data_IF_641604045115
#
_entry.id   IF_641604045115
#
_cell.length_a   1.000
_cell.length_b   1.000
_cell.length_c   1.000
_cell.angle_alpha   90.00
_cell.angle_beta   90.00
_cell.angle_gamma   90.00
#
_symmetry.space_group_name_H-M   'P 1'
#
loop_
_entity.id
_entity.type
_entity.pdbx_description
1 polymer ?
#
# COMPACT_ATOMS: atom_id res chain seq x y z
N UNK A 1 26.36 38.82 11.85
CA UNK A 1 25.12 39.19 11.25
C UNK A 1 25.09 39.05 9.68
N UNK A 2 24.30 37.87 9.68
CA UNK A 2 23.08 37.84 9.16
C UNK A 2 23.39 38.54 7.89
N UNK A 3 22.57 37.62 6.80
CA UNK A 3 21.42 36.43 6.74
C UNK A 3 21.83 35.69 5.02
N UNK A 4 21.39 34.50 4.87
CA UNK A 4 21.42 34.20 3.31
C UNK A 4 20.38 34.25 2.54
N UNK A 5 20.04 34.28 1.39
CA UNK A 5 19.49 32.81 1.09
C UNK A 5 19.97 32.23 0.50
N UNK A 6 19.94 30.75 -0.02
CA UNK A 6 20.16 29.53 -1.01
C UNK A 6 18.76 29.76 -1.82
N UNK A 7 18.89 29.39 -2.85
CA UNK A 7 18.08 28.50 -3.57
C UNK A 7 18.22 27.49 -4.22
N UNK A 8 17.78 26.43 -3.73
CA UNK A 8 17.30 24.99 -4.04
C UNK A 8 17.03 25.17 -5.14
N UNK A 9 17.26 24.65 -6.04
CA UNK A 9 16.44 24.45 -7.60
C UNK A 9 15.44 23.11 -7.37
N UNK A 10 14.20 23.38 -7.15
CA UNK A 10 13.05 22.28 -7.11
C UNK A 10 13.21 20.76 -8.30
N UNK A 11 13.55 19.62 -7.92
CA UNK A 11 13.36 18.52 -8.37
C UNK A 11 12.55 17.72 -7.67
N UNK A 12 11.15 17.38 -8.11
CA UNK A 12 10.35 16.43 -7.66
C UNK A 12 10.35 15.31 -7.63
N UNK A 13 10.90 14.37 -6.84
CA UNK A 13 10.38 12.98 -6.18
C UNK A 13 10.07 12.65 -5.07
N UNK A 14 8.73 12.18 -4.77
CA UNK A 14 8.15 11.94 -3.60
C UNK A 14 8.54 10.44 -3.16
N UNK A 15 9.34 10.09 -1.68
CA UNK A 15 9.30 9.47 -1.06
C UNK A 15 10.75 7.89 -1.36
N UNK A 16 10.92 8.48 -2.57
CA UNK A 16 12.10 7.10 -2.47
C UNK A 16 13.50 7.69 -1.61
N UNK A 17 13.82 6.88 -0.95
CA UNK A 17 15.17 6.52 0.00
C UNK A 17 16.37 7.56 -0.57
N UNK A 18 16.86 8.72 -0.87
CA UNK A 18 17.94 8.92 -1.92
C UNK A 18 19.03 8.93 -1.40
N UNK A 19 19.45 7.68 -1.53
CA UNK A 19 21.12 7.35 -1.24
C UNK A 19 22.10 9.16 -1.64
N UNK A 20 22.11 9.68 -0.44
CA UNK A 20 23.42 10.57 -1.05
C UNK A 20 24.38 10.11 -1.82
N UNK A 21 24.41 10.38 -3.43
CA UNK A 21 25.47 9.79 -4.25
C UNK A 21 26.05 11.31 -4.35
N UNK A 22 27.13 11.24 -3.61
CA UNK A 22 28.36 12.36 -3.58
C UNK A 22 29.28 11.59 -4.78
N UNK A 23 28.83 12.23 -6.44
CA UNK A 23 30.34 11.90 -7.35
C UNK A 23 30.81 13.15 -7.08
N UNK A 24 32.39 12.44 -6.72
CA UNK A 24 33.32 13.64 -7.11
C UNK A 24 32.92 13.59 -8.98
N UNK A 25 33.03 15.48 -9.01
CA UNK A 25 33.78 15.89 -10.49
C UNK A 25 34.87 15.46 -10.68
N UNK A 26 35.12 14.41 -11.96
CA UNK A 26 36.43 14.57 -12.44
C UNK A 26 35.92 15.75 -13.56
N UNK A 27 37.07 16.99 -13.05
CA UNK A 27 37.33 17.84 -13.74
C UNK A 27 38.99 17.55 -14.43
N UNK A 28 39.01 16.79 -15.29
CA UNK A 28 39.99 16.37 -16.13
C UNK A 28 40.77 17.78 -16.43
N UNK A 29 41.66 18.39 -15.72
CA UNK A 29 43.42 19.07 -16.36
C UNK A 29 44.54 18.66 -16.21
N UNK A 30 44.55 18.31 -17.46
CA UNK A 30 46.10 17.99 -17.87
C UNK A 30 46.89 19.29 -17.51
N UNK A 31 47.94 18.96 -16.83
CA UNK A 31 49.18 20.01 -17.13
C UNK A 31 50.63 19.24 -16.05
N UNK A 32 51.40 19.20 -16.85
CA UNK A 32 52.89 18.72 -16.55
C UNK A 32 53.43 19.75 -15.57
N UNK A 33 54.04 19.18 -14.33
CA UNK A 33 55.68 19.32 -14.04
C UNK A 33 56.17 18.87 -12.68
N UNK A 34 57.18 18.16 -12.72
CA UNK A 34 58.28 17.74 -11.68
C UNK A 34 58.66 18.06 -10.55
N UNK A 35 58.70 17.39 -9.46
CA UNK A 35 59.60 18.06 -8.11
C UNK A 35 59.85 17.42 -7.10
N UNK A 36 60.46 16.10 -6.73
CA UNK A 36 61.20 16.07 -5.12
C UNK A 36 60.31 15.56 -4.09
N UNK A 37 60.69 14.60 -3.88
CA UNK A 37 60.90 13.42 -2.51
C UNK A 37 60.35 14.29 -1.06
N UNK A 38 59.30 13.08 -0.69
CA UNK A 38 59.49 13.41 0.85
C UNK A 38 58.85 11.80 0.93
N UNK A 39 59.41 11.46 2.13
CA UNK A 39 58.70 9.98 2.75
C UNK A 39 57.61 10.05 3.82
N UNK A 40 56.99 9.43 3.14
CA UNK A 40 55.09 9.46 3.99
C UNK A 40 54.37 8.20 4.48
N UNK A 41 54.79 7.50 5.54
CA UNK A 41 53.53 6.27 5.86
C UNK A 41 52.87 6.00 5.59
N UNK A 42 52.69 4.74 4.35
CA UNK A 42 51.69 4.25 3.48
C UNK A 42 50.30 4.21 4.74
N UNK A 43 49.51 5.25 4.34
CA UNK A 43 48.05 4.25 4.98
C UNK A 43 47.33 3.92 4.36
N UNK A 44 46.93 2.79 4.47
CA UNK A 44 45.81 2.08 3.66
C UNK A 44 44.52 2.38 3.28
N UNK A 45 44.56 3.59 3.28
CA UNK A 45 43.20 4.02 2.83
C UNK A 45 42.36 3.01 2.16
N UNK A 46 41.79 1.72 3.30
CA UNK A 46 39.98 1.09 2.43
C UNK A 46 38.93 2.06 2.04
N UNK A 47 39.08 1.96 0.90
CA UNK A 47 37.59 2.76 0.83
C UNK A 47 35.99 1.56 1.01
N UNK A 48 36.05 1.64 2.32
CA UNK A 48 34.28 1.12 2.20
C UNK A 48 33.56 1.72 1.30
N UNK A 49 33.28 1.18 -0.32
CA UNK A 49 32.74 1.44 -1.28
C UNK A 49 31.40 1.03 -0.35
N UNK A 50 30.08 1.78 0.26
CA UNK A 50 28.78 1.15 0.89
C UNK A 50 28.10 0.62 -0.31
N UNK A 51 27.51 -0.70 -0.29
CA UNK A 51 26.31 -1.61 -0.71
C UNK A 51 25.62 -0.63 -1.49
N UNK A 52 25.71 -0.52 -2.81
CA UNK A 52 24.60 0.40 -3.89
C UNK A 52 23.26 -0.09 -2.77
N UNK A 53 22.88 -1.29 -2.96
CA UNK A 53 21.38 -1.84 -2.39
C UNK A 53 21.36 -2.69 -0.79
N UNK A 54 20.70 -2.44 0.29
CA UNK A 54 20.86 -2.98 1.01
C UNK A 54 20.62 -5.03 1.16
N UNK A 55 21.16 -5.42 1.98
CA UNK A 55 21.77 -6.78 1.67
C UNK A 55 20.20 -7.52 2.04
N UNK A 56 19.37 -6.94 3.17
CA UNK A 56 18.46 -7.72 3.40
C UNK A 56 17.28 -6.46 4.29
N UNK A 57 16.23 -7.26 4.53
CA UNK A 57 15.33 -6.39 5.59
C UNK A 57 15.45 -5.65 7.21
N UNK A 58 17.13 -5.90 7.57
CA UNK A 58 17.12 -5.47 8.58
C UNK A 58 18.18 -4.19 7.92
N UNK A 59 18.88 -4.80 7.43
CA UNK A 59 19.50 -3.26 6.42
C UNK A 59 18.94 -2.17 6.11
N UNK A 60 17.37 -2.68 5.43
CA UNK A 60 16.34 -1.49 4.61
C UNK A 60 15.98 -0.87 6.04
N UNK A 61 15.71 -1.41 6.90
CA UNK A 61 15.24 -0.83 8.37
C UNK A 61 16.23 -0.22 9.03
N UNK A 62 17.32 -0.45 9.22
CA UNK A 62 18.53 0.24 9.91
C UNK A 62 19.18 1.52 8.72
N UNK A 63 19.14 1.50 7.70
CA UNK A 63 19.66 2.23 6.58
C UNK A 63 18.71 3.97 7.04
N UNK A 64 17.33 4.03 7.62
CA UNK A 64 16.94 4.99 8.11
C UNK A 64 16.44 5.76 9.15
N UNK A 65 17.01 6.69 9.55
CA UNK A 65 16.86 7.63 10.64
C UNK A 65 15.09 7.78 11.34
N UNK A 66 13.77 7.41 10.64
CA UNK A 66 12.51 7.79 10.42
C UNK A 66 12.29 6.09 10.63
N UNK A 67 11.34 5.72 11.25
CA UNK A 67 10.30 4.77 11.15
C UNK A 67 10.16 3.81 10.12
N UNK A 68 10.56 3.03 9.45
CA UNK A 68 10.23 2.31 8.08
C UNK A 68 9.14 1.66 8.16
N UNK A 69 8.00 2.07 7.21
CA UNK A 69 6.81 0.93 7.07
C UNK A 69 7.38 -0.28 6.62
N UNK A 70 6.42 -1.86 7.24
CA UNK A 70 6.37 -2.57 6.24
C UNK A 70 5.92 -2.27 4.73
N UNK A 71 6.95 -2.98 3.89
CA UNK A 71 6.39 -2.76 2.19
C UNK A 71 7.56 -3.49 1.45
N UNK A 72 7.12 -3.47 0.22
CA UNK A 72 8.07 -4.21 -0.36
C UNK A 72 9.56 -3.11 -1.02
N UNK A 73 10.99 -3.83 -1.21
CA UNK A 73 12.17 -3.17 -1.21
C UNK A 73 12.86 -4.04 -1.88
N UNK A 74 13.70 -3.44 -2.73
CA UNK A 74 14.66 -3.76 -3.17
C UNK A 74 16.01 -4.21 -2.47
N UNK A 75 16.45 -5.44 -2.44
CA UNK A 75 17.59 -6.01 -1.94
C UNK A 75 18.19 -6.67 -2.43
N UNK A 76 19.73 -6.51 -2.25
CA UNK A 76 20.75 -7.54 -2.76
C UNK A 76 21.56 -8.80 -1.74
N UNK A 77 20.98 -9.69 -1.90
CA UNK A 77 22.13 -10.24 -0.86
C UNK A 77 23.53 -11.14 -1.51
N UNK A 78 24.65 -10.78 -0.54
CA UNK A 78 26.16 -11.05 -1.07
C UNK A 78 26.30 -12.57 -1.74
N UNK A 79 26.59 -11.84 -2.80
CA UNK A 79 26.53 -13.12 -4.14
C UNK A 79 25.51 -13.60 -5.17
N UNK A 80 24.12 -12.41 -4.64
CA UNK A 80 23.22 -12.88 -6.18
C UNK A 80 23.70 -12.12 -6.96
N UNK A 81 23.18 -12.61 -8.33
CA UNK A 81 23.49 -11.76 -9.70
C UNK A 81 22.99 -10.10 -9.51
N UNK A 82 21.74 -10.42 -9.37
CA UNK A 82 20.87 -8.81 -9.94
C UNK A 82 19.99 -8.80 -7.95
N UNK A 83 19.63 -7.06 -7.84
CA UNK A 83 18.86 -6.81 -6.85
C UNK A 83 17.62 -7.31 -7.14
N UNK A 84 16.63 -7.85 -6.21
CA UNK A 84 15.20 -8.09 -6.27
C UNK A 84 14.87 -7.96 -5.13
N UNK A 85 13.48 -7.87 -5.36
CA UNK A 85 12.12 -7.42 -4.85
C UNK A 85 11.69 -8.58 -3.49
N UNK A 86 11.95 -7.88 -2.19
CA UNK A 86 11.37 -8.31 -0.95
C UNK A 86 10.26 -7.74 0.14
N UNK A 87 9.70 -8.65 0.17
CA UNK A 87 8.78 -8.00 0.95
C UNK A 87 9.90 -7.48 2.83
N UNK A 88 9.29 -6.68 3.51
CA UNK A 88 10.24 -6.54 4.55
C UNK A 88 8.83 -6.24 5.62
N UNK A 89 8.74 -6.96 6.62
CA UNK A 89 8.34 -6.65 7.81
C UNK A 89 8.74 -5.89 9.02
N UNK A 90 8.48 -4.53 8.91
CA UNK A 90 8.97 -3.54 9.94
C UNK A 90 8.22 -3.22 11.14
N UNK A 91 6.75 -4.08 11.11
CA UNK A 91 5.69 -3.74 11.94
C UNK A 91 5.82 -4.45 13.78
N UNK A 92 6.74 -5.67 13.36
CA UNK A 92 6.41 -6.98 13.76
C UNK A 92 7.95 -6.68 14.44
N UNK A 93 7.87 -7.02 16.12
CA UNK A 93 9.21 -7.41 16.72
C UNK A 93 10.48 -6.89 16.40
N UNK A 94 10.35 -5.12 16.32
CA UNK A 94 11.31 -4.20 15.70
C UNK A 94 11.65 -4.06 14.67
N UNK A 95 11.09 -5.18 13.63
CA UNK A 95 11.09 -4.72 12.67
C UNK A 95 12.20 -5.61 11.82
N UNK A 96 12.99 -5.31 10.19
CA UNK A 96 13.86 -5.91 9.98
C UNK A 96 13.56 -7.63 9.34
N UNK A 97 12.17 -7.95 9.48
CA UNK A 97 12.07 -9.48 8.88
C UNK A 97 11.89 -9.30 7.39
N UNK A 98 12.68 -10.34 6.93
CA UNK A 98 12.49 -10.35 5.33
C UNK A 98 11.80 -11.71 5.24
N UNK A 99 10.27 -11.12 4.58
CA UNK A 99 9.21 -12.35 4.81
C UNK A 99 9.47 -13.17 3.96
N UNK A 100 9.55 -14.82 4.08
CA UNK A 100 9.63 -15.92 2.85
C UNK A 100 8.82 -16.46 2.29
N UNK A 101 7.48 -16.52 3.16
CA UNK A 101 6.48 -17.13 2.91
C UNK A 101 4.99 -16.53 2.86
N UNK A 102 4.07 -16.11 2.36
CA UNK A 102 2.35 -15.77 3.13
C UNK A 102 1.66 -16.84 2.70
N UNK A 103 0.58 -17.16 3.55
CA UNK A 103 -0.82 -17.78 3.50
C UNK A 103 -1.93 -17.53 3.95
N UNK A 104 -2.78 -16.85 3.73
CA UNK A 104 -3.97 -16.94 4.33
C UNK A 104 -5.37 -17.15 3.89
N UNK A 105 -5.02 -16.95 2.99
CA UNK A 105 -6.73 -17.00 1.69
C UNK A 105 -6.61 -17.75 0.63
N UNK A 106 -5.71 -19.02 0.15
CA UNK A 106 -5.89 -19.45 -0.80
C UNK A 106 -6.09 -18.93 -2.46
N UNK A 107 -5.81 -17.50 -2.59
CA UNK A 107 -5.14 -17.06 -3.81
C UNK A 107 -4.52 -17.60 -4.79
N UNK A 108 -3.13 -18.08 -3.98
CA UNK A 108 -2.44 -18.72 -4.81
C UNK A 108 -2.15 -20.24 -4.56
N UNK A 109 -2.01 -20.94 -6.01
CA UNK A 109 -1.82 -22.45 -5.76
C UNK A 109 -0.32 -22.42 -5.45
N UNK A 110 -0.29 -23.46 -4.19
CA UNK A 110 0.94 -23.98 -4.27
C UNK A 110 1.49 -25.63 -4.61
N UNK A 111 0.71 -26.12 -5.14
CA UNK A 111 1.06 -27.38 -5.79
C UNK A 111 1.69 -27.29 -7.08
N UNK A 112 2.84 -27.41 -6.82
CA UNK A 112 4.03 -26.49 -8.11
C UNK A 112 4.98 -27.26 -8.10
N UNK A 113 5.75 -26.98 -9.13
CA UNK A 113 6.76 -28.25 -9.62
C UNK A 113 7.93 -27.74 -9.02
N UNK A 114 9.07 -28.14 -9.10
CA UNK A 114 10.24 -27.68 -8.38
C UNK A 114 10.85 -26.48 -8.30
N UNK A 115 10.71 -26.51 -9.84
CA UNK A 115 11.35 -25.24 -10.46
C UNK A 115 10.50 -23.59 -10.27
N UNK A 116 9.47 -23.76 -9.83
CA UNK A 116 8.39 -22.62 -8.94
C UNK A 116 9.19 -22.66 -7.75
N UNK A 117 9.06 -23.50 -7.14
CA UNK A 117 10.01 -23.35 -5.86
C UNK A 117 11.20 -22.94 -5.65
N UNK A 118 12.25 -23.29 -6.67
CA UNK A 118 13.26 -22.64 -7.21
C UNK A 118 13.18 -21.57 -6.90
N UNK A 119 12.51 -20.57 -8.04
CA UNK A 119 12.41 -19.11 -8.32
C UNK A 119 11.57 -18.58 -7.47
N UNK A 120 10.67 -18.70 -6.60
CA UNK A 120 9.41 -18.31 -6.43
C UNK A 120 8.27 -17.93 -7.01
N UNK A 121 7.28 -17.92 -6.43
CA UNK A 121 5.96 -17.26 -7.22
C UNK A 121 4.90 -16.66 -6.18
N UNK A 122 3.70 -16.15 -6.71
CA UNK A 122 3.06 -15.45 -6.15
C UNK A 122 3.24 -14.13 -6.09
N UNK A 123 1.95 -13.03 -5.31
CA UNK A 123 2.60 -11.55 -5.04
C UNK A 123 2.85 -11.16 -3.72
N UNK A 124 4.23 -10.22 -3.80
CA UNK A 124 4.51 -9.78 -2.42
C UNK A 124 3.76 -9.44 -1.42
N UNK A 125 2.68 -8.68 -2.22
CA UNK A 125 1.88 -7.93 -1.75
C UNK A 125 0.72 -8.98 -0.83
N UNK A 126 0.49 -10.09 -1.52
CA UNK A 126 -0.53 -11.05 -1.19
C UNK A 126 -0.05 -12.46 -0.49
N UNK A 127 -0.76 -13.73 -1.26
CA UNK A 127 0.54 -14.80 -0.96
C UNK A 127 1.12 -15.17 -2.20
N UNK A 128 2.83 -15.39 -1.48
CA UNK A 128 4.00 -16.17 -2.17
C UNK A 128 4.87 -17.07 -1.33
N UNK A 129 5.70 -17.61 -2.62
CA UNK A 129 6.57 -17.70 -1.72
C UNK A 129 8.08 -17.54 -2.47
N UNK A 130 8.99 -17.33 -2.00
CA UNK A 130 9.91 -16.14 -2.14
C UNK A 130 10.56 -16.91 -3.21
N UNK A 131 11.14 -18.40 -3.14
CA UNK A 131 12.22 -19.05 -3.98
C UNK A 131 13.11 -19.58 -3.28
N UNK A 132 13.77 -20.59 -2.98
CA UNK A 132 14.88 -21.26 -2.53
C UNK A 132 16.07 -20.75 -3.07
N UNK A 133 16.26 -20.46 -4.35
CA UNK A 133 17.70 -19.83 -4.81
C UNK A 133 17.47 -19.14 -4.16
N UNK A 134 16.84 -17.47 -3.62
CA UNK A 134 17.02 -16.34 -3.46
C UNK A 134 17.40 -16.90 -1.75
N UNK A 135 16.48 -17.56 -0.96
CA UNK A 135 16.69 -18.30 0.47
C UNK A 135 17.85 -18.69 0.62
N UNK A 136 18.37 -19.73 -0.49
CA UNK A 136 20.00 -19.84 0.17
C UNK A 136 21.18 -19.16 0.17
N UNK A 137 21.25 -18.12 -0.66
CA UNK A 137 21.82 -16.58 -1.00
C UNK A 137 21.82 -16.19 0.45
N UNK A 138 20.78 -15.51 0.80
CA UNK A 138 20.10 -14.83 1.62
C UNK A 138 20.55 -15.71 3.18
N UNK A 139 20.17 -16.69 3.07
CA UNK A 139 20.60 -17.46 4.79
C UNK A 139 21.84 -17.72 5.22
N UNK A 140 23.07 -18.15 3.69
CA UNK A 140 23.73 -17.87 4.14
C UNK A 140 25.35 -16.68 4.05
N UNK A 141 24.88 -15.55 3.88
CA UNK A 141 25.76 -14.79 4.29
C UNK A 141 25.67 -13.72 5.49
N UNK A 142 24.94 -14.45 6.25
CA UNK A 142 24.93 -13.75 7.62
C UNK A 142 24.18 -15.21 8.79
N UNK A 143 23.94 -14.68 9.91
CA UNK A 143 23.17 -16.25 11.14
C UNK A 143 21.82 -15.12 10.93
N UNK A 144 21.11 -15.88 10.48
CA UNK A 144 19.45 -15.04 10.18
C UNK A 144 18.98 -15.95 11.23
N UNK A 145 17.77 -15.60 12.15
CA UNK A 145 16.63 -16.38 12.58
C UNK A 145 15.46 -16.43 11.59
N UNK A 146 14.68 -17.69 12.13
CA UNK A 146 13.86 -18.21 11.12
C UNK A 146 12.52 -17.64 12.72
N UNK A 147 11.43 -16.78 12.20
CA UNK A 147 10.30 -16.88 12.66
C UNK A 147 8.79 -17.27 11.41
N UNK A 148 8.19 -18.35 12.63
CA UNK A 148 6.92 -18.72 12.09
C UNK A 148 5.41 -18.37 12.65
N UNK A 149 5.05 -17.51 12.64
CA UNK A 149 3.13 -17.02 12.66
C UNK A 149 2.25 -17.92 12.19
N UNK A 150 1.86 -19.09 12.64
CA UNK A 150 0.69 -19.44 13.21
C UNK A 150 -0.54 -18.90 13.38
N UNK A 151 -1.41 -18.46 12.73
CA UNK A 151 -2.40 -18.11 12.62
C UNK A 151 -3.84 -18.81 12.96
N UNK A 152 -4.61 -19.81 13.69
CA UNK A 152 -5.64 -20.78 13.47
C UNK A 152 -7.20 -19.99 13.24
N UNK A 153 -7.20 -19.03 13.88
CA UNK A 153 -8.68 -18.21 13.82
C UNK A 153 -8.20 -16.87 14.55
N UNK A 154 -9.14 -16.13 14.41
CA UNK A 154 -9.07 -14.56 14.83
C UNK A 154 -8.51 -14.27 16.69
N UNK A 155 -8.37 -15.42 17.22
CA UNK A 155 -8.45 -15.58 18.83
C UNK A 155 -7.12 -16.20 18.89
N UNK A 156 -6.51 -16.59 18.37
CA UNK A 156 -5.49 -18.07 18.76
C UNK A 156 -4.27 -18.18 17.05
N UNK A 157 -3.30 -17.15 17.89
CA UNK A 157 -2.33 -17.20 17.16
C UNK A 157 -1.31 -17.72 18.24
N UNK A 158 -0.08 -18.19 17.61
CA UNK A 158 1.75 -18.97 17.92
C UNK A 158 2.75 -18.16 16.94
N UNK A 159 3.35 -17.81 17.43
CA UNK A 159 5.08 -17.18 17.09
C UNK A 159 6.16 -18.71 17.08
N UNK A 160 7.13 -18.94 16.80
CA UNK A 160 7.96 -20.00 16.71
C UNK A 160 8.95 -19.35 16.45
N UNK A 161 9.97 -19.14 16.87
CA UNK A 161 11.61 -18.82 16.78
C UNK A 161 12.38 -19.41 16.48
N UNK A 162 13.57 -19.62 15.69
CA UNK A 162 15.15 -19.99 15.32
C UNK A 162 16.20 -19.27 15.46
N UNK A 163 17.10 -19.39 16.00
CA UNK A 163 18.06 -18.08 15.87
C UNK A 163 19.64 -18.34 14.91
N UNK A 164 19.37 -19.39 13.93
CA UNK A 164 19.97 -19.96 13.05
C UNK A 164 20.09 -20.65 11.87
N UNK A 165 18.76 -19.88 11.72
CA UNK A 165 18.14 -20.54 10.41
C UNK A 165 19.27 -20.61 8.82
N UNK A 166 19.69 -21.96 7.84
CA UNK A 166 20.16 -21.49 7.27
C UNK A 166 19.56 -22.81 6.29
N UNK A 167 19.75 -22.85 5.03
CA UNK A 167 19.47 -23.50 4.15
C UNK A 167 20.39 -24.09 2.99
N UNK A 168 20.53 -24.71 2.28
CA UNK A 168 21.74 -25.18 1.70
C UNK A 168 21.80 -24.69 0.21
N UNK A 169 22.76 -24.23 -0.50
CA UNK A 169 22.42 -24.29 -2.17
C UNK A 169 21.91 -25.55 -2.80
N UNK A 170 21.37 -25.20 -4.29
CA UNK A 170 20.71 -26.02 -5.39
C UNK A 170 20.88 -27.43 -5.12
N UNK A 171 22.77 -27.35 -5.50
CA UNK A 171 23.57 -28.71 -5.38
C UNK A 171 23.37 -29.24 -4.20
N UNK A 172 23.00 -29.42 -2.93
CA UNK A 172 22.79 -29.97 -2.35
C UNK A 172 21.29 -30.05 -1.80
N UNK A 173 20.08 -29.55 -2.09
CA UNK A 173 18.85 -29.99 -2.61
C UNK A 173 18.36 -28.95 -1.53
N UNK A 174 18.64 -27.80 -1.32
CA UNK A 174 17.82 -26.45 -0.34
C UNK A 174 17.70 -27.21 0.82
N UNK A 175 18.26 -28.37 1.23
CA UNK A 175 18.12 -28.84 2.50
C UNK A 175 18.57 -27.79 3.86
N UNK A 176 17.46 -28.21 4.71
CA UNK A 176 17.21 -26.95 6.12
C UNK A 176 18.77 -27.99 6.63
N UNK A 177 19.96 -26.67 6.91
CA UNK A 177 21.09 -27.41 6.69
C UNK A 177 21.61 -26.27 8.40
N UNK A 178 20.88 -25.62 8.77
CA UNK A 178 20.74 -25.39 10.31
C UNK A 178 19.53 -24.98 10.49
N UNK A 179 19.49 -25.03 12.03
CA UNK A 179 17.79 -23.84 12.80
C UNK A 179 18.05 -23.39 13.76
N UNK A 180 19.45 -23.72 14.16
CA UNK A 180 19.74 -22.82 15.65
C UNK A 180 18.94 -24.23 17.32
N UNK A 181 19.03 -23.09 18.10
CA UNK A 181 18.01 -23.24 18.96
C UNK A 181 16.70 -22.94 19.30
N UNK A 182 15.80 -23.80 19.31
CA UNK A 182 14.28 -23.48 19.97
C UNK A 182 14.37 -22.58 20.95
N UNK A 183 13.85 -20.98 20.53
CA UNK A 183 13.57 -19.79 21.43
C UNK A 183 12.10 -20.01 22.44
N UNK A 184 11.67 -20.52 21.84
CA UNK A 184 9.81 -20.76 22.54
C UNK A 184 9.04 -21.82 21.70
N UNK A 185 8.52 -22.45 22.56
CA UNK A 185 7.50 -23.73 22.65
C UNK A 185 6.41 -22.39 21.73
N UNK A 186 5.72 -23.39 21.04
CA UNK A 186 4.15 -22.37 20.54
C UNK A 186 3.07 -21.93 21.62
N UNK A 187 3.00 -21.17 22.26
CA UNK A 187 2.32 -20.96 23.36
C UNK A 187 0.88 -19.96 22.63
N UNK A 188 -0.18 -20.72 22.49
CA UNK A 188 -1.38 -20.07 22.05
C UNK A 188 -1.73 -18.88 22.60
N UNK A 189 -1.32 -17.70 22.19
CA UNK A 189 -2.21 -16.41 22.83
C UNK A 189 -3.20 -16.23 22.07
N UNK A 190 -4.12 -16.45 23.53
CA UNK A 190 -5.72 -15.71 23.08
C UNK A 190 -5.48 -14.00 23.22
N UNK A 191 -5.55 -13.64 21.91
CA UNK A 191 -5.82 -12.46 21.22
C UNK A 191 -6.80 -11.86 21.57
N UNK A 192 -7.39 -11.51 23.26
CA UNK A 192 -8.63 -11.02 23.70
C UNK A 192 -8.56 -9.10 23.42
N UNK A 193 -8.41 -8.76 22.28
CA UNK A 193 -9.46 -7.39 22.16
C UNK A 193 -9.39 -7.13 20.43
N UNK A 194 -9.67 -7.39 19.32
CA UNK A 194 -9.65 -7.70 18.06
C UNK A 194 -10.64 -6.51 17.99
N UNK A 195 -10.11 -4.97 17.24
CA UNK A 195 -10.25 -4.26 16.90
C UNK A 195 -11.41 -3.73 16.27
N UNK A 196 -12.88 -3.46 16.22
CA UNK A 196 -13.96 -4.27 14.83
C UNK A 196 -13.61 -2.56 13.43
N UNK A 197 -13.07 -1.74 14.14
CA UNK A 197 -12.50 -0.57 13.45
C UNK A 197 -11.71 0.50 14.15
N UNK A 198 -11.01 1.76 13.01
CA UNK A 198 -10.30 2.47 13.75
C UNK A 198 -10.79 2.89 15.16
N UNK A 199 -12.08 3.43 15.29
CA UNK A 199 -12.81 3.61 16.32
C UNK A 199 -12.66 2.96 17.83
N UNK A 200 -12.77 1.26 17.77
CA UNK A 200 -12.36 0.93 18.64
C UNK A 200 -10.39 1.00 19.17
N UNK A 201 -9.66 0.83 18.03
CA UNK A 201 -7.99 1.28 18.11
C UNK A 201 -8.43 2.79 18.49
N UNK A 202 -9.01 3.55 18.49
CA UNK A 202 -8.80 4.93 18.95
C UNK A 202 -9.08 5.12 20.56
N UNK A 203 -10.10 4.60 21.14
CA UNK A 203 -11.02 4.15 22.09
C UNK A 203 -9.90 3.61 23.36
N UNK A 204 -9.17 2.09 22.85
CA UNK A 204 -8.01 1.62 23.45
C UNK A 204 -7.33 3.04 23.69
N UNK A 205 -7.01 3.83 23.19
CA UNK A 205 -5.95 5.07 23.28
C UNK A 205 -4.60 5.46 22.27
N UNK A 206 -4.97 4.21 21.15
CA UNK A 206 -4.12 4.61 20.15
C UNK A 206 -4.76 5.90 19.40
N UNK A 207 -3.81 6.72 19.48
CA UNK A 207 -3.88 8.51 19.00
C UNK A 207 -3.19 8.62 17.59
N UNK A 208 -1.90 8.37 17.52
CA UNK A 208 -1.64 8.56 16.35
C UNK A 208 -2.03 7.71 14.80
N UNK A 209 -1.95 8.54 13.88
CA UNK A 209 -2.08 8.23 12.29
C UNK A 209 -1.42 7.26 11.95
N UNK A 210 -1.98 6.10 11.43
CA UNK A 210 -0.98 4.65 10.74
C UNK A 210 -2.30 3.91 10.79
N UNK A 211 -0.93 2.88 10.18
CA UNK A 211 -1.76 1.51 9.75
C UNK A 211 -1.88 0.80 10.58
N UNK A 212 -3.42 0.37 11.14
CA UNK A 212 -3.72 -0.50 12.20
C UNK A 212 -4.46 -1.76 12.44
N UNK A 213 -4.00 -3.06 12.29
CA UNK A 213 -5.05 -4.39 12.30
C UNK A 213 -6.69 -4.64 13.01
N UNK A 214 -7.48 -4.32 11.78
CA UNK A 214 -8.89 -4.99 12.48
C UNK A 214 -9.36 -6.12 11.81
N UNK A 215 -10.54 -6.94 12.93
CA UNK A 215 -11.93 -7.55 12.31
C UNK A 215 -13.35 -7.24 12.51
N UNK A 216 -13.63 -6.74 11.83
CA UNK A 216 -15.04 -6.28 11.61
C UNK A 216 -16.10 -7.49 12.05
N UNK A 217 -16.99 -7.44 12.42
CA UNK A 217 -18.29 -7.99 12.96
C UNK A 217 -18.95 -8.76 11.53
N UNK A 218 -18.47 -10.33 11.68
CA UNK A 218 -19.29 -10.87 10.29
C UNK A 218 -18.17 -11.30 9.48
N UNK A 219 -17.28 -10.56 9.80
CA UNK A 219 -15.97 -10.64 8.62
C UNK A 219 -15.40 -12.17 8.90
N UNK A 220 -15.50 -13.16 7.66
CA UNK A 220 -15.31 -14.65 8.44
C UNK A 220 -13.72 -14.72 7.71
N UNK A 221 -13.13 -13.98 7.63
CA UNK A 221 -11.43 -14.24 6.63
C UNK A 221 -10.66 -13.68 8.15
N UNK A 222 -9.56 -13.89 7.69
CA UNK A 222 -8.61 -12.99 9.02
C UNK A 222 -8.58 -11.40 9.17
N UNK A 223 -7.95 -10.54 10.10
CA UNK A 223 -7.92 -9.47 10.60
C UNK A 223 -7.11 -8.99 9.13
N UNK A 224 -8.10 -7.64 8.81
CA UNK A 224 -6.74 -6.99 8.36
C UNK A 224 -6.31 -5.47 8.31
N UNK A 225 -5.30 -5.46 7.85
CA UNK A 225 -4.82 -3.78 8.11
C UNK A 225 -5.50 -2.39 8.00
N UNK A 226 -5.84 -1.17 7.76
CA UNK A 226 -6.48 -0.60 7.80
C UNK A 226 -5.77 0.77 8.06
N UNK A 227 -5.94 1.86 6.99
CA UNK A 227 -5.32 3.06 7.63
C UNK A 227 -6.24 4.05 8.54
N UNK A 228 -5.82 4.62 10.13
CA UNK A 228 -6.49 5.17 10.70
C UNK A 228 -6.19 6.50 10.88
N UNK A 229 -7.25 7.71 10.24
CA UNK A 229 -6.94 8.50 11.00
C UNK A 229 -7.48 9.02 11.81
N UNK A 230 -6.21 9.37 12.93
CA UNK A 230 -6.81 9.91 14.30
C UNK A 230 -6.97 11.41 14.77
N UNK A 231 -5.67 12.17 13.74
CA UNK A 231 -5.63 13.49 13.75
C UNK A 231 -6.55 14.35 13.59
N UNK A 232 -7.63 14.21 12.56
CA UNK A 232 -8.27 14.85 12.15
C UNK A 232 -10.18 15.06 13.04
N UNK A 233 -10.47 15.78 13.05
CA UNK A 233 -12.02 16.35 13.15
C UNK A 233 -12.40 14.96 14.25
N UNK A 234 -11.57 15.38 15.37
CA UNK A 234 -12.09 14.15 16.43
C UNK A 234 -11.28 12.62 16.60
N UNK A 235 -10.56 12.22 15.41
CA UNK A 235 -9.77 11.30 14.75
C UNK A 235 -10.87 9.85 15.01
N UNK A 236 -10.25 8.56 15.24
CA UNK A 236 -11.06 7.32 14.80
C UNK A 236 -12.04 7.09 13.13
N UNK A 237 -10.83 7.87 12.29
CA UNK A 237 -11.57 7.51 10.96
C UNK A 237 -10.83 6.66 10.55
N UNK A 238 -11.80 5.60 9.76
CA UNK A 238 -11.33 4.25 9.00
C UNK A 238 -11.22 4.85 7.36
N UNK A 239 -10.04 4.93 6.52
CA UNK A 239 -10.00 5.45 5.48
C UNK A 239 -10.05 3.95 4.76
N UNK A 240 -10.93 4.43 3.80
CA UNK A 240 -11.31 3.14 2.80
C UNK A 240 -10.82 3.45 1.47
N UNK A 241 -10.47 4.84 1.00
CA UNK A 241 -9.99 5.10 -0.27
C UNK A 241 -8.91 6.31 -0.03
N UNK A 242 -8.02 6.67 -0.53
CA UNK A 242 -7.25 7.76 -1.15
C UNK A 242 -6.34 7.73 -2.51
N UNK A 243 -6.47 9.05 -2.86
CA UNK A 243 -5.90 9.42 -3.95
C UNK A 243 -4.51 10.70 -3.14
N UNK A 244 -3.39 10.91 -4.11
CA UNK A 244 -2.09 11.53 -3.60
C UNK A 244 -1.68 12.00 -4.84
N UNK A 245 -1.48 11.15 -5.86
CA UNK A 245 -0.26 11.71 -7.27
C UNK A 245 -1.35 10.79 -8.12
N UNK A 246 -1.37 10.11 -8.29
CA UNK A 246 -1.47 8.81 -9.53
C UNK A 246 -0.40 7.81 -9.95
N UNK A 247 0.11 7.09 -8.81
CA UNK A 247 1.37 6.40 -8.58
C UNK A 247 0.38 4.97 -8.81
N UNK A 248 -0.73 4.55 -8.34
CA UNK A 248 -1.63 3.38 -8.52
C UNK A 248 -2.71 3.71 -9.27
N UNK A 249 -2.68 2.54 -10.18
CA UNK A 249 -4.40 2.58 -11.16
C UNK A 249 -5.27 2.56 -10.41
N UNK A 250 -6.24 3.18 -10.58
CA UNK A 250 -8.13 2.50 -10.55
C UNK A 250 -8.80 2.28 -11.61
N UNK A 251 -7.86 1.88 -12.54
CA UNK A 251 -9.20 1.00 -13.63
C UNK A 251 -8.90 -0.07 -13.65
N UNK A 252 -9.25 -0.97 -12.57
CA UNK A 252 -9.10 -2.40 -11.69
C UNK A 252 -10.40 -2.80 -12.19
N UNK A 253 -10.12 -4.26 -11.97
CA UNK A 253 -11.28 -5.40 -12.38
C UNK A 253 -12.57 -5.22 -11.36
N UNK A 254 -13.37 -6.69 -11.19
CA UNK A 254 -14.42 -6.62 -10.27
C UNK A 254 -13.74 -6.86 -9.04
N UNK A 255 -13.06 -8.30 -8.96
CA UNK A 255 -12.39 -8.72 -8.23
C UNK A 255 -11.49 -8.16 -7.42
N UNK A 256 -10.55 -7.38 -8.46
CA UNK A 256 -9.52 -6.25 -7.38
C UNK A 256 -10.34 -5.41 -6.31
N UNK A 257 -11.83 -4.41 -6.84
CA UNK A 257 -12.17 -4.01 -6.36
C UNK A 257 -12.85 -4.62 -4.97
N UNK A 258 -13.27 -6.11 -5.56
CA UNK A 258 -13.49 -6.50 -4.20
C UNK A 258 -12.69 -6.95 -3.24
N UNK A 259 -11.55 -7.16 -3.64
CA UNK A 259 -10.45 -7.39 -2.52
C UNK A 259 -9.79 -6.45 -2.39
N UNK A 260 -9.59 -5.10 -2.82
CA UNK A 260 -9.04 -3.84 -2.28
C UNK A 260 -7.52 -3.87 -3.16
N UNK A 261 -7.08 -2.68 -3.39
CA UNK A 261 -5.63 -2.48 -3.72
C UNK A 261 -5.40 -1.36 -3.63
N UNK A 262 -4.16 -1.29 -3.42
CA UNK A 262 -2.98 -0.27 -3.73
C UNK A 262 -1.74 -0.56 -2.19
N UNK A 263 -1.58 0.81 -2.11
CA UNK A 263 -0.78 0.90 -0.57
C UNK A 263 -1.94 1.80 0.33
N UNK A 264 -1.99 1.43 1.72
CA UNK A 264 -2.76 1.72 2.80
C UNK A 264 -1.70 2.92 3.29
N UNK A 265 -0.82 3.67 3.27
CA UNK A 265 0.10 4.43 3.32
C UNK A 265 0.05 5.57 2.37
N UNK A 266 -0.33 5.15 1.02
CA UNK A 266 -0.30 6.21 0.04
C UNK A 266 -1.25 6.29 -1.06
N UNK A 267 -2.16 5.45 -2.29
CA UNK A 267 -3.39 5.26 -2.53
C UNK A 267 -3.42 3.92 -2.63
N UNK A 268 -4.95 3.95 -2.21
CA UNK A 268 -5.36 2.49 -2.09
C UNK A 268 -7.01 2.52 -2.31
N UNK A 269 -7.55 1.52 -2.81
CA UNK A 269 -8.82 1.24 -2.39
C UNK A 269 -9.10 0.23 -1.45
N UNK A 270 -9.82 -0.10 0.08
CA UNK A 270 -9.78 -0.86 0.74
C UNK A 270 -10.22 -2.53 0.38
N UNK A 271 -11.54 -2.35 -0.34
CA UNK A 271 -11.84 -3.38 -0.68
C UNK A 271 -13.38 -3.62 -0.46
N UNK A 272 -14.25 -4.04 -1.54
CA UNK A 272 -16.01 -3.56 -1.13
C UNK A 272 -16.24 -4.87 -0.01
N UNK A 273 -16.02 -6.14 0.01
CA UNK A 273 -15.99 -6.98 0.58
C UNK A 273 -16.06 -6.41 2.42
N UNK A 274 -14.19 -5.83 2.28
CA UNK A 274 -14.02 -5.36 3.40
C UNK A 274 -15.06 -4.27 3.80
N UNK A 275 -15.39 -3.46 3.19
CA UNK A 275 -16.03 -2.23 3.71
C UNK A 275 -18.10 -2.53 3.96
N UNK A 276 -18.26 -3.14 2.93
CA UNK A 276 -19.59 -3.96 3.66
C UNK A 276 -19.54 -4.27 4.83
N UNK A 277 -18.44 -5.22 5.05
CA UNK A 277 -18.80 -5.83 6.56
C UNK A 277 -18.39 -4.81 7.49
N UNK A 278 -17.46 -4.19 7.39
CA UNK A 278 -17.17 -2.75 8.15
C UNK A 278 -19.11 -1.92 8.41
N UNK A 279 -19.39 -1.36 7.31
CA UNK A 279 -20.55 -0.61 7.11
C UNK A 279 -22.01 -1.49 7.94
N UNK A 280 -21.56 -2.68 7.82
CA UNK A 280 -23.04 -3.67 8.53
C UNK A 280 -23.21 -3.59 10.32
N UNK A 281 -21.30 -3.63 10.69
CA UNK A 281 -21.90 -3.97 12.01
C UNK A 281 -22.53 -2.69 12.84
N UNK A 282 -22.45 -1.53 12.67
CA UNK A 282 -23.14 0.04 12.97
C UNK A 282 -23.28 1.13 12.14
N UNK A 283 -24.06 1.77 13.09
CA UNK A 283 -23.82 3.02 11.99
C UNK A 283 -22.19 4.08 12.12
N UNK A 284 -21.94 4.26 10.74
CA UNK A 284 -21.03 5.34 10.31
C UNK A 284 -21.65 6.23 9.60
N UNK A 285 -20.86 7.49 10.00
CA UNK A 285 -20.46 8.84 9.33
C UNK A 285 -19.77 8.47 8.67
N UNK A 286 -20.13 9.29 7.38
CA UNK A 286 -19.08 9.26 6.29
C UNK A 286 -18.38 10.79 5.86
N UNK A 287 -16.85 10.87 5.16
CA UNK A 287 -16.40 12.20 4.96
C UNK A 287 -15.57 12.01 4.10
N UNK A 288 -15.77 12.79 3.33
CA UNK A 288 -14.61 13.41 1.85
C UNK A 288 -13.68 14.27 2.11
N UNK A 289 -12.47 14.29 2.26
CA UNK A 289 -11.70 15.02 2.46
C UNK A 289 -10.96 15.41 0.74
N UNK A 290 -11.32 16.69 0.31
CA UNK A 290 -11.28 17.28 -1.43
C UNK A 290 -9.74 18.51 -1.47
N UNK A 291 -8.60 18.69 -2.02
CA UNK A 291 -7.33 19.32 -2.21
C UNK A 291 -8.12 19.93 -3.87
N UNK A 292 -8.58 21.07 -4.03
CA UNK A 292 -8.36 21.06 -5.38
C UNK A 292 -7.97 22.97 -5.48
N UNK A 293 -6.84 22.03 -6.05
CA UNK A 293 -4.96 23.53 -6.25
C UNK A 293 -4.41 23.27 -5.41
N UNK A 294 -5.13 24.54 -4.36
CA UNK A 294 -4.71 24.57 -3.09
C UNK A 294 -5.71 25.07 -1.80
N UNK A 295 -6.96 24.77 -2.22
CA UNK A 295 -7.81 25.12 -1.07
C UNK A 295 -8.55 23.83 -0.86
N UNK A 296 -8.37 23.53 0.98
CA UNK A 296 -8.96 22.28 1.14
C UNK A 296 -10.56 22.39 1.17
N UNK A 297 -11.32 21.22 1.26
CA UNK A 297 -12.50 21.44 1.46
C UNK A 297 -12.91 19.76 2.11
N UNK A 298 -14.16 19.69 2.34
CA UNK A 298 -14.80 18.51 2.92
C UNK A 298 -16.51 18.76 3.11
N UNK A 299 -16.83 17.28 2.81
CA UNK A 299 -18.68 17.03 3.04
C UNK A 299 -18.45 15.94 4.05
N UNK A 300 -19.81 15.94 4.69
CA UNK A 300 -19.67 14.94 5.80
C UNK A 300 -21.35 14.62 5.26
N UNK A 301 -21.46 13.10 5.68
CA UNK A 301 -22.58 12.43 5.54
C UNK A 301 -23.39 11.58 6.88
N UNK A 302 -24.10 11.70 7.12
CA UNK A 302 -24.66 11.38 8.58
C UNK A 302 -24.56 10.05 8.34
N UNK A 303 -24.71 9.04 7.40
CA UNK A 303 -24.69 7.67 7.09
C UNK A 303 -23.71 7.00 6.07
N UNK A 304 -23.48 6.06 5.77
CA UNK A 304 -22.77 5.26 4.80
C UNK A 304 -22.87 3.94 4.96
N UNK A 305 -23.55 2.90 3.81
CA UNK A 305 -23.95 1.73 3.89
C UNK A 305 -23.82 1.17 2.89
N UNK A 306 -22.97 0.49 2.32
CA UNK A 306 -23.05 -0.53 1.09
C UNK A 306 -23.58 -2.25 0.99
N UNK A 307 -24.39 -2.84 0.12
CA UNK A 307 -25.19 -4.23 0.66
C UNK A 307 -23.70 -5.05 -0.18
N UNK A 308 -23.54 -6.71 -0.19
CA UNK A 308 -23.21 -7.11 -0.46
C UNK A 308 -22.92 -7.74 -2.01
N UNK A 309 -21.98 -8.62 -2.67
CA UNK A 309 -21.75 -8.64 -3.59
C UNK A 309 -23.26 -8.93 -4.59
N UNK A 310 -23.62 -10.22 -3.61
CA UNK A 310 -24.83 -10.42 -4.57
C UNK A 310 -26.01 -9.12 -5.12
N UNK A 311 -25.98 -8.29 -3.96
CA UNK A 311 -26.44 -7.11 -4.70
C UNK A 311 -25.62 -5.88 -4.88
N UNK A 312 -24.72 -6.06 -5.71
CA UNK A 312 -23.77 -5.40 -6.42
C UNK A 312 -22.91 -4.15 -5.31
N UNK A 313 -22.48 -4.49 -3.92
CA UNK A 313 -22.23 -3.54 -3.35
C UNK A 313 -22.77 -2.05 -3.26
N UNK A 314 -24.20 -2.07 -3.56
CA UNK A 314 -24.97 -1.12 -3.80
C UNK A 314 -25.07 0.15 -2.36
N UNK A 315 -24.40 1.44 -2.91
CA UNK A 315 -24.83 2.40 -1.94
C UNK A 315 -26.15 2.63 -1.50
N UNK A 316 -26.48 1.91 -0.09
CA UNK A 316 -28.20 1.99 0.32
C UNK A 316 -28.47 3.64 0.72
N UNK A 317 -27.34 3.97 1.37
CA UNK A 317 -28.12 5.31 2.46
C UNK A 317 -26.44 5.79 2.66
N UNK A 318 -26.80 7.50 2.88
CA UNK A 318 -25.64 8.29 2.72
C UNK A 318 -26.16 9.74 3.46
N UNK A 319 -27.48 9.21 4.18
CA UNK A 319 -28.03 10.08 5.15
C UNK A 319 -28.34 11.36 4.83
N UNK A 320 -28.02 12.54 6.04
CA UNK A 320 -27.71 14.13 6.02
C UNK A 320 -26.38 14.75 5.77
N UNK A 321 -25.91 15.28 4.47
CA UNK A 321 -24.95 16.17 4.19
C UNK A 321 -24.81 17.36 4.98
N UNK A 322 -23.59 17.24 5.60
CA UNK A 322 -23.41 18.48 5.53
C UNK A 322 -21.68 18.87 5.14
N UNK A 323 -21.37 19.82 5.42
CA UNK A 323 -20.00 20.18 4.74
C UNK A 323 -19.56 21.73 4.00
N UNK A 324 -18.44 22.01 3.31
CA UNK A 324 -18.20 23.30 3.01
C UNK A 324 -18.34 23.32 1.58
N UNK A 325 -18.23 22.43 1.16
CA UNK A 325 -18.00 22.24 -0.83
C UNK A 325 -18.29 21.16 -1.49
N UNK A 326 -18.95 21.30 -2.90
CA UNK A 326 -19.19 20.05 -3.47
C UNK A 326 -20.72 19.68 -4.17
N UNK A 327 -20.49 18.90 -4.60
CA UNK A 327 -21.92 18.01 -5.65
C UNK A 327 -22.12 16.63 -4.59
N UNK A 328 -23.70 16.82 -4.46
CA UNK A 328 -24.12 15.87 -3.13
C UNK A 328 -23.96 14.37 -3.61
N UNK A 329 -23.82 13.11 -2.34
CA UNK A 329 -23.97 11.49 -2.76
C UNK A 329 -24.80 11.46 -2.99
N UNK A 330 -26.29 12.53 -2.71
CA UNK A 330 -27.16 12.16 -2.88
C UNK A 330 -27.54 11.28 -4.54
N UNK A 331 -27.32 11.78 -5.19
CA UNK A 331 -27.47 11.72 -7.12
C UNK A 331 -26.98 10.57 -6.99
N UNK A 332 -25.86 9.44 -6.44
CA UNK A 332 -25.38 8.42 -6.21
C UNK A 332 -26.19 7.46 -4.98
N UNK A 333 -26.80 7.96 -4.70
CA UNK A 333 -27.56 6.90 -3.42
C UNK A 333 -28.58 5.91 -4.44
N UNK A 334 -28.73 5.09 -3.41
CA UNK A 334 -29.05 3.20 -3.88
C UNK A 334 -28.86 3.50 -5.92
N UNK A 335 -27.55 3.28 -6.06
CA UNK A 335 -27.05 2.75 -7.11
C UNK A 335 -25.79 1.72 -6.53
N UNK A 336 -25.63 0.44 -7.58
CA UNK A 336 -24.78 -0.26 -7.95
C UNK A 336 -23.64 0.10 -7.78
N UNK A 337 -22.53 -0.71 -7.74
CA UNK A 337 -21.13 -0.70 -8.48
C UNK A 337 -21.56 -1.54 -9.33
N UNK A 338 -20.45 -0.55 -10.51
CA UNK A 338 -19.65 -1.08 -11.38
C UNK A 338 -18.30 -1.09 -11.75
N UNK A 339 -17.84 -2.15 -12.74
CA UNK A 339 -16.51 -1.59 -13.16
C UNK A 339 -16.58 -1.87 -14.54
N UNK A 340 -15.08 -2.18 -15.37
CA UNK A 340 -15.22 -1.79 -16.61
C UNK A 340 -15.49 -3.47 -16.94
N UNK A 341 -15.32 -4.64 -15.85
CA UNK A 341 -15.64 -5.75 -16.43
C UNK A 341 -16.89 -6.31 -16.32
N UNK A 342 -17.55 -5.64 -15.30
CA UNK A 342 -19.14 -5.79 -14.99
C UNK A 342 -19.72 -4.71 -14.64
N UNK A 343 -20.70 -4.13 -15.78
CA UNK A 343 -21.21 -3.17 -15.78
C UNK A 343 -22.95 -3.59 -15.10
N UNK A 344 -23.26 -2.64 -14.13
CA UNK A 344 -24.43 -2.62 -13.07
C UNK A 344 -25.22 -1.06 -13.27
N UNK A 345 -24.34 -0.24 -13.68
CA UNK A 345 -24.82 1.37 -14.01
C UNK A 345 -26.34 1.21 -14.76
N UNK A 346 -27.06 0.59 -15.75
CA UNK A 346 -28.33 0.26 -15.62
C UNK A 346 -28.46 1.22 -17.11
N UNK A 347 -27.41 1.25 -17.93
CA UNK A 347 -26.99 2.19 -19.22
C UNK A 347 -26.52 1.31 -20.59
N UNK A 348 -26.74 1.97 -21.37
CA UNK A 348 -26.50 1.24 -22.81
C UNK A 348 -24.81 1.65 -23.02
N UNK A 349 -23.82 2.06 -22.06
CA UNK A 349 -22.73 2.06 -22.17
C UNK A 349 -21.70 1.98 -21.03
N UNK A 350 -20.76 1.27 -20.47
CA UNK A 350 -20.33 1.08 -19.14
C UNK A 350 -19.55 2.20 -18.99
N UNK A 351 -20.00 3.16 -17.52
CA UNK A 351 -19.66 3.95 -17.47
C UNK A 351 -18.51 4.08 -16.57
N UNK A 352 -17.92 2.71 -15.68
CA UNK A 352 -16.65 2.32 -15.45
C UNK A 352 -15.72 2.23 -16.33
N UNK A 353 -15.73 1.71 -17.67
CA UNK A 353 -14.98 1.75 -18.67
C UNK A 353 -14.59 3.41 -18.99
N UNK A 354 -15.56 4.36 -19.01
CA UNK A 354 -15.43 5.54 -19.73
C UNK A 354 -14.66 6.58 -18.60
N UNK A 355 -15.09 6.20 -17.25
CA UNK A 355 -14.72 7.19 -16.27
C UNK A 355 -12.70 6.34 -15.90
N UNK A 356 -12.56 4.91 -16.15
CA UNK A 356 -11.96 4.02 -16.12
C UNK A 356 -11.62 3.85 -14.67
N UNK A 357 -12.39 3.33 -13.68
CA UNK A 357 -12.36 3.37 -12.73
C UNK A 357 -14.15 2.58 -12.10
N UNK A 358 -13.50 2.05 -10.79
CA UNK A 358 -14.82 1.23 -10.48
C UNK A 358 -15.74 2.55 -9.12
N UNK A 359 -17.35 2.11 -9.60
CA UNK A 359 -17.78 3.26 -8.55
C UNK A 359 -19.07 3.25 -8.92
N UNK A 360 -19.76 3.57 -8.23
CA UNK A 360 -21.74 3.76 -7.87
C UNK A 360 -21.88 4.92 -9.18
N UNK A 361 -22.21 4.45 -10.23
CA UNK A 361 -22.48 4.94 -11.32
C UNK A 361 -23.68 5.63 -11.23
N UNK A 362 -24.42 6.71 -10.70
CA UNK A 362 -25.80 7.13 -10.28
C UNK A 362 -26.70 7.74 -11.80
N UNK A 363 -27.47 8.04 -11.76
CA UNK A 363 -28.69 8.10 -12.92
C UNK A 363 -28.28 9.34 -13.26
N UNK A 364 -28.19 10.59 -12.52
CA UNK A 364 -28.19 12.15 -12.43
C UNK A 364 -27.25 12.61 -13.63
N UNK A 365 -26.73 11.69 -14.25
CA UNK A 365 -26.07 12.33 -15.89
C UNK A 365 -27.16 12.61 -16.80
N UNK A 366 -28.60 13.21 -16.49
CA UNK A 366 -28.98 13.95 -17.72
C UNK A 366 -28.72 14.75 -18.64
N UNK A 367 -28.53 14.71 -19.91
CA UNK A 367 -29.45 14.97 -21.03
C UNK A 367 -29.37 14.39 -22.38
N UNK A 368 -29.87 14.41 -23.12
CA UNK A 368 -30.86 13.23 -23.77
C UNK A 368 -29.74 13.04 -24.79
N UNK A 369 -28.75 12.90 -24.80
CA UNK A 369 -28.03 11.86 -25.52
C UNK A 369 -26.52 11.06 -24.59
N UNK A 370 -27.38 9.77 -24.42
CA UNK A 370 -25.46 8.73 -24.38
C UNK A 370 -24.78 8.99 -23.77
N UNK A 371 -24.17 9.65 -22.92
CA UNK A 371 -22.90 10.10 -22.72
C UNK A 371 -22.32 9.82 -21.32
N UNK A 372 -21.97 8.63 -20.54
CA UNK A 372 -21.46 9.62 -19.01
C UNK A 372 -20.25 10.27 -19.30
N UNK A 373 -21.29 11.54 -19.33
CA UNK A 373 -20.37 12.62 -19.89
C UNK A 373 -18.63 13.42 -19.71
N UNK A 374 -17.68 12.35 -20.33
CA UNK A 374 -17.62 13.00 -21.23
C UNK A 374 -15.85 11.38 -21.58
N UNK A 375 -16.35 10.60 -22.44
CA UNK A 375 -15.27 9.64 -23.38
C UNK A 375 -14.58 10.61 -23.96
N UNK A 376 -13.05 10.68 -23.97
CA UNK A 376 -12.19 11.18 -24.88
C UNK A 376 -12.65 10.15 -26.35
N UNK A 377 -13.36 10.59 -26.90
CA UNK A 377 -13.34 10.03 -28.59
C UNK A 377 -12.03 10.93 -29.33
N UNK A 378 -11.19 10.91 -29.07
CA UNK A 378 -10.16 11.72 -29.81
C UNK A 378 -9.37 12.86 -29.25
N UNK A 379 -9.35 13.83 -29.71
CA UNK A 379 -8.28 15.16 -29.38
C UNK A 379 -9.11 16.19 -28.56
N UNK A 380 -10.82 15.96 -27.63
CA UNK A 380 -11.36 16.77 -26.83
C UNK A 380 -11.22 16.41 -25.35
N UNK A 381 -11.18 17.61 -24.90
CA UNK A 381 -11.08 18.02 -23.08
C UNK A 381 -12.18 16.72 -22.49
N UNK A 382 -11.19 16.10 -21.37
CA UNK A 382 -12.33 15.31 -20.73
C UNK A 382 -12.91 16.42 -19.64
N UNK A 383 -13.84 15.49 -19.20
CA UNK A 383 -14.79 16.19 -18.24
C UNK A 383 -14.61 15.58 -16.82
N UNK A 384 -14.53 15.92 -15.90
CA UNK A 384 -14.53 15.24 -14.70
C UNK A 384 -15.39 15.19 -14.37
N UNK A 385 -15.90 13.87 -13.27
CA UNK A 385 -17.35 13.70 -12.55
C UNK A 385 -16.90 14.42 -10.80
N UNK A 386 -17.68 15.04 -10.53
CA UNK A 386 -18.07 15.60 -9.68
C UNK A 386 -18.28 14.98 -8.35
N UNK A 387 -18.99 13.95 -8.30
CA UNK A 387 -18.96 12.53 -7.24
C UNK A 387 -17.86 11.72 -7.98
N UNK A 388 -17.28 11.06 -8.99
CA UNK A 388 -16.55 9.83 -9.21
C UNK A 388 -14.42 10.72 -8.64
N UNK A 389 -14.79 10.33 -6.83
CA UNK A 389 -13.17 10.53 -6.84
C UNK A 389 -12.07 9.80 -7.21
N UNK A 390 -12.32 8.32 -8.05
CA UNK A 390 -11.65 7.27 -8.33
C UNK A 390 -11.36 7.01 -9.84
N UNK A 391 -11.81 8.49 -10.64
CA UNK A 391 -12.00 8.42 -12.13
C UNK A 391 -9.92 8.45 -12.71
N UNK A 392 -10.07 7.83 -14.06
CA UNK A 392 -8.35 7.77 -14.46
C UNK A 392 -8.47 8.22 -15.81
N UNK A 393 -9.35 9.58 -16.11
CA UNK A 393 -9.70 10.36 -17.38
C UNK A 393 -8.82 10.71 -18.51
N UNK A 394 -7.11 10.43 -18.67
CA UNK A 394 -6.78 10.20 -19.62
C UNK A 394 -6.17 9.09 -20.16
N UNK A 395 -6.31 8.24 -19.73
CA UNK A 395 -5.96 6.50 -19.71
C UNK A 395 -4.27 6.23 -20.11
N UNK A 396 -3.67 7.21 -18.97
CA UNK A 396 -2.76 6.76 -18.27
C UNK A 396 -2.51 6.56 -17.15
N UNK A 397 -1.53 6.09 -16.23
CA UNK A 397 -1.64 5.33 -14.71
C UNK A 397 -2.67 6.76 -13.87
N UNK A 398 -3.61 7.21 -13.55
CA UNK A 398 -4.11 7.74 -12.87
C UNK A 398 -3.95 9.34 -12.88
N UNK A 399 -2.54 9.94 -13.52
CA UNK A 399 -1.73 11.48 -13.68
C UNK A 399 -3.17 12.75 -14.01
N UNK A 400 -4.38 12.20 -14.04
CA UNK A 400 -5.68 13.59 -14.58
C UNK A 400 -6.39 13.35 -13.69
N UNK A 401 -6.74 12.99 -12.29
CA UNK A 401 -6.95 13.84 -11.09
C UNK A 401 -6.40 15.33 -11.16
N UNK A 402 -5.16 15.64 -11.95
CA UNK A 402 -4.59 16.66 -11.60
C UNK A 402 -4.06 17.63 -12.61
N UNK A 403 -4.93 17.35 -13.93
CA UNK A 403 -4.79 18.51 -15.34
C UNK A 403 -6.10 18.62 -15.54
N UNK A 404 -5.93 19.32 -16.76
CA UNK A 404 -7.32 20.13 -16.75
C UNK A 404 -8.75 20.10 -17.08
N UNK A 405 -9.66 20.54 -16.18
CA UNK A 405 -10.69 20.09 -15.54
C UNK A 405 -11.00 19.61 -14.42
N UNK A 406 -10.23 18.68 -13.70
CA UNK A 406 -10.35 18.13 -12.08
C UNK A 406 -10.16 18.83 -11.15
N UNK A 407 -8.57 19.28 -11.57
CA UNK A 407 -7.47 19.76 -10.47
C UNK A 407 -7.64 19.26 -8.88
N UNK A 408 -7.93 18.24 -8.95
CA UNK A 408 -7.55 17.44 -7.63
C UNK A 408 -6.20 17.18 -7.18
N UNK A 409 -5.84 18.01 -5.78
CA UNK A 409 -3.90 17.00 -5.43
C UNK A 409 -4.39 16.11 -4.69
N UNK A 410 -5.52 15.94 -4.10
CA UNK A 410 -5.82 15.27 -3.15
C UNK A 410 -6.94 14.26 -2.89
N UNK A 411 -7.74 13.34 -2.66
CA UNK A 411 -9.00 12.93 -2.50
C UNK A 411 -8.79 11.86 -1.38
N UNK A 412 -9.62 11.81 -0.19
CA UNK A 412 -9.59 10.85 0.59
C UNK A 412 -11.51 10.57 1.26
N UNK A 413 -11.41 9.07 1.18
CA UNK A 413 -12.74 8.72 1.51
C UNK A 413 -12.61 7.83 3.20
N UNK A 414 -13.31 8.20 4.09
CA UNK A 414 -13.07 7.29 5.39
C UNK A 414 -15.00 7.61 6.28
N UNK A 415 -14.90 6.38 6.72
CA UNK A 415 -15.92 6.17 8.13
C UNK A 415 -15.37 6.38 9.17
N UNK A 416 -16.52 6.61 10.28
CA UNK A 416 -16.03 6.67 11.58
C UNK A 416 -17.22 5.89 12.11
N UNK A 417 -17.50 5.43 13.28
CA UNK A 417 -18.28 4.75 13.50
C UNK A 417 -19.04 6.03 14.64
N UNK A 418 -20.65 5.92 14.64
CA UNK A 418 -20.97 7.04 15.11
C UNK A 418 -22.35 6.63 16.54
N UNK A 419 -23.21 5.07 16.63
CA UNK A 419 -23.19 4.52 17.40
C UNK A 419 -23.55 2.89 17.36
#
# INVERSE_FOLDING_TARGET
MALSPNRCMFLFVMGTCSILLDIPSIEGNSQFASGSTAEGQGSAFFFYQKPEYPRDCKEVRDSCSLSVSSGVYLIKPDGYEEPFEAYCDNDIDSGGWTVIQRRFDGGIEFNRNWDDYKKGFGFLSTEFWFGNDKLSHLTNQAVYQLRIDIILDNTTSCDVQYDSFRISDEWSGYKVSSLGIYDSACRWKNVYTSFTDCNDVYNDGSTQDGVYLIHPVGWDKSPFKVFCNMSIDGGSWTVFQRRVDGSTTFYRNWTEYKEGFGDLEHEFWLGNDKLHHITQQATYEYRVDLVLSSTAYYNKYSNFHIDDEENKYRLTDVGTRTGTRGRSLDDIQNTPFSTYDQDNDGRIYNCAEGHRSGWWHGAHYYTTSSNCYAFPSGNTNVVCSYSNHNGDYNGSNGQNMYDYNCNYKYAEMKIRRIS
#
